data_IF_100026356364
#
_entry.id   IF_100026356364
#
_cell.length_a   1.000
_cell.length_b   1.000
_cell.length_c   1.000
_cell.angle_alpha   90.00
_cell.angle_beta   90.00
_cell.angle_gamma   90.00
#
_symmetry.space_group_name_H-M   'P 1'
#
loop_
_entity.id
_entity.type
_entity.pdbx_description
1 polymer ?
#
# COMPACT_ATOMS: atom_id res chain seq x y z
N UNK A 1 9.63 -11.25 17.27
CA UNK A 1 8.69 -11.23 18.32
C UNK A 1 8.21 -9.45 18.01
N UNK A 2 7.37 -9.85 17.26
CA UNK A 2 5.89 -8.21 17.47
C UNK A 2 5.87 -8.16 19.15
N UNK A 3 6.38 -7.44 19.60
CA UNK A 3 5.91 -6.54 20.85
C UNK A 3 4.48 -7.06 21.26
N UNK A 4 4.10 -7.72 22.53
CA UNK A 4 2.49 -7.67 22.96
C UNK A 4 2.34 -7.27 23.62
N UNK A 5 2.07 -5.76 22.84
CA UNK A 5 2.27 -4.27 23.79
C UNK A 5 1.01 -4.03 24.23
N UNK A 6 0.66 -4.46 25.57
CA UNK A 6 -1.16 -4.16 26.44
C UNK A 6 -1.34 -2.54 25.90
N UNK A 7 -2.39 -2.61 25.32
CA UNK A 7 -2.99 -1.48 24.72
C UNK A 7 -3.98 -0.82 26.23
N UNK A 8 -4.24 -1.59 27.21
CA UNK A 8 -4.79 -1.49 28.48
C UNK A 8 -4.36 0.04 28.47
N UNK A 9 -5.50 0.95 29.47
CA UNK A 9 -5.85 1.91 29.85
C UNK A 9 -5.55 3.15 28.19
N UNK A 10 -5.80 2.64 27.19
CA UNK A 10 -5.35 3.60 25.86
C UNK A 10 -6.88 3.61 24.87
N UNK A 11 -7.36 4.75 25.30
CA UNK A 11 -8.27 4.92 24.22
C UNK A 11 -7.90 5.25 22.97
N UNK A 12 -8.88 4.76 21.90
CA UNK A 12 -8.34 4.97 20.09
C UNK A 12 -9.77 5.03 19.66
N UNK A 13 -10.02 5.85 18.80
CA UNK A 13 -10.88 6.04 17.90
C UNK A 13 -10.55 5.29 16.69
N UNK A 14 -11.75 5.02 15.66
CA UNK A 14 -11.51 4.39 14.43
C UNK A 14 -12.61 5.16 13.62
N UNK A 15 -12.55 5.60 12.58
CA UNK A 15 -13.29 6.34 11.28
C UNK A 15 -13.51 5.54 9.98
N UNK A 16 -14.28 5.15 9.71
CA UNK A 16 -14.66 3.97 8.65
C UNK A 16 -14.29 2.63 8.93
N UNK A 17 -15.34 1.59 8.56
CA UNK A 17 -15.30 0.23 9.19
C UNK A 17 -15.55 -0.80 8.06
N UNK A 18 -14.96 -0.14 6.88
CA UNK A 18 -14.60 -1.32 5.69
C UNK A 18 -13.99 -2.34 6.23
N UNK A 19 -13.83 -3.43 5.28
CA UNK A 19 -12.75 -4.72 5.94
C UNK A 19 -11.61 -4.46 6.07
N UNK A 20 -10.73 -3.29 5.87
CA UNK A 20 -9.73 -2.85 6.22
C UNK A 20 -10.07 -2.08 7.92
N UNK A 21 -10.89 -1.37 8.06
CA UNK A 21 -11.24 -0.09 9.30
C UNK A 21 -11.68 -1.44 10.33
N UNK A 22 -12.48 -2.27 9.97
CA UNK A 22 -12.94 -3.18 10.75
C UNK A 22 -11.84 -4.11 11.44
N UNK A 23 -11.09 -4.46 10.55
CA UNK A 23 -9.61 -5.07 10.99
C UNK A 23 -9.11 -4.13 12.01
N UNK A 24 -8.91 -3.31 11.48
CA UNK A 24 -7.94 -2.19 12.59
C UNK A 24 -8.81 -2.31 13.97
N UNK A 25 -9.90 -2.04 13.80
CA UNK A 25 -10.50 -1.73 14.97
C UNK A 25 -10.52 -2.81 16.17
N UNK A 26 -10.49 -4.31 15.86
CA UNK A 26 -10.42 -5.75 16.16
C UNK A 26 -8.94 -5.68 16.49
N UNK A 27 -8.06 -5.34 15.61
CA UNK A 27 -6.85 -5.82 16.38
C UNK A 27 -6.32 -4.64 18.00
N UNK A 28 -6.73 -3.55 17.61
CA UNK A 28 -6.93 -2.81 18.69
C UNK A 28 -7.10 -3.07 19.78
N UNK A 29 -8.67 -3.58 20.00
CA UNK A 29 -9.33 -4.24 21.02
C UNK A 29 -8.47 -5.37 21.76
N UNK A 30 -8.14 -6.45 20.61
CA UNK A 30 -7.12 -7.58 20.67
C UNK A 30 -6.00 -7.10 21.45
N UNK A 31 -5.31 -6.16 21.41
CA UNK A 31 -4.45 -5.91 22.10
C UNK A 31 -5.02 -4.89 23.40
N UNK A 32 -6.40 -5.00 23.80
CA UNK A 32 -6.63 -4.57 25.57
C UNK A 32 -6.74 -2.79 25.33
N UNK A 33 -7.12 -1.90 23.83
CA UNK A 33 -7.44 -1.04 23.74
C UNK A 33 -9.40 -0.53 24.00
N UNK A 34 -9.47 0.51 24.48
CA UNK A 34 -11.15 0.56 24.64
C UNK A 34 -11.52 1.57 23.19
N UNK A 35 -12.12 0.80 22.29
CA UNK A 35 -12.29 1.10 20.84
C UNK A 35 -13.59 2.11 20.69
N UNK A 36 -13.64 3.92 20.43
CA UNK A 36 -14.52 4.08 20.07
C UNK A 36 -14.75 4.34 18.08
N UNK A 37 -15.97 3.73 17.86
CA UNK A 37 -16.07 3.37 16.09
C UNK A 37 -17.04 4.55 15.85
N UNK A 38 -16.89 4.86 14.42
CA UNK A 38 -17.92 5.82 13.93
C UNK A 38 -17.65 5.22 12.37
N UNK A 39 -18.84 4.58 11.87
CA UNK A 39 -18.82 4.84 10.32
C UNK A 39 -20.37 5.20 9.77
N UNK A 40 -20.66 5.88 8.15
CA UNK A 40 -21.64 6.35 7.59
C UNK A 40 -22.70 5.29 7.69
N UNK A 41 -22.45 4.21 7.16
CA UNK A 41 -23.14 2.69 7.67
C UNK A 41 -23.34 1.90 8.79
N UNK A 42 -25.04 1.96 9.77
CA UNK A 42 -25.27 1.92 10.94
C UNK A 42 -24.45 0.28 10.90
N UNK A 43 -24.97 -0.42 10.06
CA UNK A 43 -25.08 -1.74 10.31
C UNK A 43 -23.34 -2.58 10.35
N UNK A 44 -22.06 -1.54 9.87
CA UNK A 44 -20.97 -1.58 9.89
C UNK A 44 -20.62 -1.64 11.37
N UNK A 45 -21.13 -0.66 12.14
CA UNK A 45 -20.48 -0.08 13.77
C UNK A 45 -21.39 -1.30 14.15
N UNK A 46 -22.79 -1.95 13.82
CA UNK A 46 -22.68 -2.61 14.74
C UNK A 46 -22.18 -4.10 14.94
N UNK A 47 -22.10 -4.75 13.75
CA UNK A 47 -20.61 -5.94 13.57
C UNK A 47 -19.68 -5.61 15.04
N UNK A 48 -18.81 -4.63 14.93
CA UNK A 48 -17.95 -4.28 15.59
C UNK A 48 -18.35 -3.86 17.05
N UNK A 49 -19.21 -3.28 17.45
CA UNK A 49 -19.92 -3.08 18.50
C UNK A 49 -20.02 -4.49 19.00
N UNK A 50 -20.31 -5.61 18.48
CA UNK A 50 -21.31 -6.58 18.62
C UNK A 50 -19.87 -7.33 19.63
N UNK A 51 -18.13 -7.00 19.18
CA UNK A 51 -17.17 -7.24 19.37
C UNK A 51 -16.09 -7.02 20.86
N UNK A 52 -17.03 -5.73 20.94
CA UNK A 52 -16.46 -5.14 22.30
C UNK A 52 -16.21 -3.73 22.00
N UNK A 53 -16.55 -2.87 20.71
CA UNK A 53 -15.72 -1.44 20.47
C UNK A 53 -17.27 -0.68 21.08
N UNK A 54 -17.35 0.68 21.34
CA UNK A 54 -18.26 1.87 21.75
C UNK A 54 -18.10 2.14 20.56
N UNK A 55 -19.79 2.58 19.99
CA UNK A 55 -20.55 3.51 18.96
C UNK A 55 -20.26 4.97 19.28
N UNK A 56 -19.94 5.63 18.27
CA UNK A 56 -20.17 7.06 18.36
C UNK A 56 -21.56 7.53 17.64
N UNK A 57 -21.62 8.86 18.36
CA UNK A 57 -23.00 9.34 17.45
C UNK A 57 -23.03 10.15 16.31
N UNK A 58 -21.64 10.66 15.99
CA UNK A 58 -21.12 11.45 14.96
C UNK A 58 -19.56 11.43 14.88
N UNK A 59 -18.83 11.60 13.87
CA UNK A 59 -17.32 11.91 13.49
C UNK A 59 -17.03 12.51 14.89
N UNK A 60 -17.37 14.05 15.27
CA UNK A 60 -16.70 14.44 15.59
C UNK A 60 -17.28 14.42 17.65
N UNK A 61 -18.22 12.80 18.01
CA UNK A 61 -18.15 12.48 18.75
C UNK A 61 -17.20 11.30 19.10
N UNK A 62 -16.72 10.93 18.24
CA UNK A 62 -15.33 9.75 17.80
C UNK A 62 -14.14 10.24 17.97
N UNK A 63 -14.27 11.01 17.38
CA UNK A 63 -12.73 11.70 17.36
C UNK A 63 -12.75 12.66 18.57
N UNK A 64 -13.61 13.63 19.51
CA UNK A 64 -13.79 13.76 20.40
C UNK A 64 -13.61 12.71 21.98
N UNK A 65 -14.19 11.69 21.82
CA UNK A 65 -13.56 10.34 22.93
C UNK A 65 -12.33 9.79 22.89
N UNK A 66 -11.47 10.09 21.83
CA UNK A 66 -10.01 9.61 22.18
C UNK A 66 -8.72 10.93 21.73
N UNK A 67 -7.74 10.69 22.91
CA UNK A 67 -6.52 11.22 21.96
C UNK A 67 -5.69 11.05 20.44
N UNK A 68 -6.02 9.90 20.16
CA UNK A 68 -5.76 9.05 18.75
C UNK A 68 -6.91 9.22 18.60
N UNK A 69 -6.99 9.26 17.19
CA UNK A 69 -8.28 9.04 15.89
C UNK A 69 -7.69 8.26 14.72
N UNK A 70 -7.88 6.76 14.58
CA UNK A 70 -7.43 6.57 13.33
C UNK A 70 -8.53 6.93 12.17
N UNK A 71 -8.26 6.80 11.00
CA UNK A 71 -9.04 7.08 9.99
C UNK A 71 -8.88 6.12 8.97
N UNK A 72 -9.70 5.42 8.47
CA UNK A 72 -9.81 4.29 6.90
C UNK A 72 -10.93 4.62 6.06
N UNK A 73 -10.70 5.55 5.05
CA UNK A 73 -12.09 5.37 4.50
C UNK A 73 -12.05 5.29 3.40
N UNK A 74 -12.59 5.54 2.52
CA UNK A 74 -13.10 5.11 1.01
C UNK A 74 -11.70 6.04 -0.28
N UNK A 75 -11.42 6.94 0.51
CA UNK A 75 -10.70 8.17 -0.31
C UNK A 75 -9.93 9.34 0.70
N UNK A 76 -9.07 9.68 0.53
CA UNK A 76 -8.65 11.22 0.98
C UNK A 76 -9.88 12.51 0.66
N UNK A 77 -10.65 12.50 -0.02
CA UNK A 77 -11.40 13.24 -0.55
C UNK A 77 -12.63 13.27 0.85
N UNK A 78 -12.79 12.27 1.02
CA UNK A 78 -14.06 11.58 2.18
C UNK A 78 -13.50 11.89 2.99
N UNK A 79 -11.88 11.54 3.74
CA UNK A 79 -10.96 11.97 5.13
C UNK A 79 -11.50 13.59 4.90
N UNK A 80 -10.91 14.35 4.38
CA UNK A 80 -10.83 15.94 4.26
C UNK A 80 -12.26 16.39 4.43
N UNK A 81 -13.52 16.08 4.13
CA UNK A 81 -14.75 16.33 4.60
C UNK A 81 -15.19 16.11 6.01
N UNK A 82 -14.83 15.04 6.51
CA UNK A 82 -15.00 14.25 7.71
C UNK A 82 -14.57 15.17 8.69
N UNK A 83 -12.90 15.38 8.09
CA UNK A 83 -12.18 16.67 9.22
C UNK A 83 -12.54 17.94 9.55
N UNK A 84 -13.22 18.32 8.28
CA UNK A 84 -13.79 19.46 7.66
C UNK A 84 -15.11 20.01 8.79
N UNK A 85 -15.87 19.11 9.00
CA UNK A 85 -17.23 19.59 9.76
C UNK A 85 -16.26 19.16 11.15
N UNK A 86 -15.06 18.97 12.26
CA UNK A 86 -14.61 18.90 13.50
C UNK A 86 -14.13 20.65 13.58
N UNK A 87 -15.38 21.11 14.71
CA UNK A 87 -14.83 22.07 14.81
C UNK A 87 -13.18 22.99 15.93
N UNK A 88 -12.91 21.72 16.42
CA UNK A 88 -11.73 21.77 16.83
C UNK A 88 -10.96 19.99 17.10
N UNK A 89 -9.58 20.32 16.39
CA UNK A 89 -8.48 18.88 16.58
C UNK A 89 -7.52 19.36 17.43
N UNK A 90 -7.35 20.30 18.02
CA UNK A 90 -6.11 20.85 18.43
C UNK A 90 -5.41 20.17 19.53
N UNK A 91 -6.28 19.00 20.40
CA UNK A 91 -5.29 17.97 20.90
C UNK A 91 -5.73 17.05 20.41
N UNK A 92 -5.43 16.72 19.57
CA UNK A 92 -5.91 15.29 19.00
C UNK A 92 -4.72 15.21 17.60
N UNK A 93 -4.41 13.81 17.91
CA UNK A 93 -3.65 13.20 16.74
C UNK A 93 -4.74 12.28 15.95
N UNK A 94 -4.27 12.45 14.54
CA UNK A 94 -5.21 11.94 13.38
C UNK A 94 -3.97 11.13 12.71
N UNK A 95 -4.41 9.99 12.73
CA UNK A 95 -3.54 9.05 11.93
C UNK A 95 -4.57 8.55 10.69
N UNK A 96 -4.23 8.79 9.26
CA UNK A 96 -4.67 8.65 8.40
C UNK A 96 -4.58 7.70 7.69
N UNK A 97 -4.90 6.16 7.26
CA UNK A 97 -4.39 5.09 6.56
C UNK A 97 -5.34 4.90 5.50
N UNK A 98 -6.09 5.79 5.15
CA UNK A 98 -6.55 5.95 3.76
C UNK A 98 -5.55 5.95 2.46
N UNK A 99 -5.54 5.18 1.41
CA UNK A 99 -4.97 5.43 0.33
C UNK A 99 -4.91 6.70 -0.45
N UNK A 100 -4.17 7.23 -0.98
CA UNK A 100 -4.36 8.14 -2.02
C UNK A 100 -2.85 8.62 -2.76
N UNK A 101 -2.75 9.12 -3.23
CA UNK A 101 -1.79 10.37 -3.75
C UNK A 101 -1.11 11.01 -2.79
N UNK A 102 0.28 11.70 -3.23
CA UNK A 102 1.23 12.48 -2.28
C UNK A 102 0.10 14.32 -2.34
N UNK A 103 -0.57 14.26 -3.42
CA UNK A 103 -1.00 15.20 -3.40
C UNK A 103 -2.51 15.63 -2.61
N UNK A 104 -3.26 14.24 -2.74
CA UNK A 104 -4.31 14.57 -1.37
C UNK A 104 -4.01 14.20 -0.74
N UNK A 105 -2.87 13.63 -0.32
CA UNK A 105 -2.36 13.43 1.80
C UNK A 105 -2.02 15.02 2.14
N UNK A 106 -1.37 15.63 0.91
CA UNK A 106 -1.05 17.22 1.54
C UNK A 106 -2.26 18.00 1.72
N UNK A 107 -3.36 18.09 0.62
CA UNK A 107 -4.33 18.39 0.45
C UNK A 107 -4.82 18.45 2.19
N UNK A 108 -4.96 17.15 2.73
CA UNK A 108 -5.94 16.71 4.18
C UNK A 108 -4.63 17.61 5.06
N UNK A 109 -3.51 17.41 4.72
CA UNK A 109 -2.11 17.89 6.08
C UNK A 109 -2.64 19.08 5.98
N UNK A 110 -3.24 20.08 5.18
CA UNK A 110 -3.12 21.83 4.97
C UNK A 110 -4.17 21.77 5.75
N UNK A 111 -4.84 21.41 5.85
CA UNK A 111 -6.63 21.12 6.80
C UNK A 111 -6.56 21.33 8.31
N UNK A 112 -5.17 20.16 8.90
CA UNK A 112 -5.39 20.06 10.11
C UNK A 112 -4.10 21.43 10.64
N UNK A 113 -3.49 22.28 9.66
CA UNK A 113 -2.74 23.01 9.77
C UNK A 113 -3.40 24.34 10.87
N UNK A 114 -4.93 24.64 10.41
CA UNK A 114 -5.91 25.75 10.94
C UNK A 114 -5.68 25.07 12.64
N UNK A 115 -6.15 23.65 12.75
CA UNK A 115 -6.12 23.96 14.32
C UNK A 115 -4.30 23.27 14.52
N UNK A 116 -4.14 25.06 15.90
CA UNK A 116 -2.91 24.52 16.66
C UNK A 116 -3.08 23.64 17.49
N UNK A 117 -1.52 23.00 17.55
CA UNK A 117 -1.80 21.46 18.11
C UNK A 117 -2.33 20.38 17.67
N UNK A 118 -3.00 20.14 16.85
CA UNK A 118 -3.28 19.08 16.00
C UNK A 118 -1.97 18.42 15.31
N UNK A 119 -2.25 17.07 15.74
CA UNK A 119 -0.94 16.09 15.11
C UNK A 119 -1.71 15.19 13.98
N UNK A 120 -0.76 15.47 12.61
CA UNK A 120 -1.38 14.50 11.62
C UNK A 120 -0.23 13.60 11.26
N UNK A 121 0.00 12.14 10.83
CA UNK A 121 0.42 10.86 10.35
C UNK A 121 -0.89 10.45 9.43
N UNK A 122 0.43 10.25 8.41
CA UNK A 122 -0.29 9.31 7.32
C UNK A 122 0.36 8.38 6.93
N UNK A 123 -0.36 7.39 7.18
CA UNK A 123 0.54 5.55 7.07
C UNK A 123 -0.04 4.83 5.58
N UNK A 124 0.19 4.11 5.14
CA UNK A 124 -0.31 3.14 4.54
C UNK A 124 -0.05 1.60 5.08
N UNK A 125 -0.76 0.72 5.02
CA UNK A 125 -0.87 -0.49 5.27
C UNK A 125 -0.34 -1.71 3.80
N UNK A 126 0.73 -1.81 4.27
CA UNK A 126 1.03 -3.11 3.08
C UNK A 126 0.40 -4.34 3.10
N UNK A 127 -0.36 -4.69 3.59
CA UNK A 127 -1.11 -6.51 3.66
C UNK A 127 -2.72 -5.99 3.58
N UNK A 128 -3.14 -7.16 3.38
CA UNK A 128 -4.71 -7.31 3.42
C UNK A 128 -5.51 -7.39 4.74
N UNK A 129 -6.48 -7.07 4.89
CA UNK A 129 -7.10 -7.44 6.22
C UNK A 129 -7.11 -8.50 7.09
N UNK A 130 -7.10 -9.47 6.71
CA UNK A 130 -6.69 -10.59 7.22
C UNK A 130 -5.61 -11.14 7.74
N UNK A 131 -4.38 -10.21 7.37
CA UNK A 131 -3.08 -10.45 7.38
C UNK A 131 -2.71 -9.26 8.97
N UNK A 132 -3.58 -8.47 8.93
CA UNK A 132 -3.35 -7.27 9.69
C UNK A 132 -3.08 -7.55 11.34
N UNK A 133 -2.35 -6.96 12.12
CA UNK A 133 -1.62 -7.53 13.54
C UNK A 133 -0.88 -8.63 13.47
N UNK A 134 -0.57 -9.57 12.44
CA UNK A 134 0.73 -10.57 12.57
C UNK A 134 2.25 -9.73 12.36
N UNK A 135 3.02 -10.68 12.53
CA UNK A 135 4.17 -10.34 12.64
C UNK A 135 4.87 -9.94 11.53
N UNK A 136 4.03 -10.30 10.31
CA UNK A 136 4.68 -9.78 8.97
C UNK A 136 3.79 -8.78 8.21
N UNK A 137 2.74 -8.18 9.22
CA UNK A 137 2.23 -6.99 8.62
C UNK A 137 3.14 -5.76 8.73
N UNK A 138 3.15 -4.68 8.14
CA UNK A 138 3.89 -3.84 7.68
C UNK A 138 2.84 -2.64 7.66
N UNK A 139 3.10 -1.38 8.25
CA UNK A 139 3.01 -0.37 7.92
C UNK A 139 3.96 1.05 7.86
N UNK A 140 3.75 1.66 6.74
CA UNK A 140 4.66 2.86 6.77
C UNK A 140 3.96 4.21 7.17
N UNK A 141 4.39 4.74 7.59
CA UNK A 141 4.05 6.08 8.05
C UNK A 141 4.81 7.37 8.09
N UNK A 142 4.07 8.38 7.58
CA UNK A 142 5.51 9.80 7.58
C UNK A 142 4.33 10.56 8.57
N UNK A 143 5.58 11.62 8.58
CA UNK A 143 4.61 12.88 9.70
C UNK A 143 6.09 13.01 10.33
N UNK A 144 5.49 13.74 11.62
CA UNK A 144 6.32 14.67 12.93
C UNK A 144 6.62 12.81 13.29
N UNK A 145 7.88 13.47 13.74
CA UNK A 145 8.85 12.00 14.53
C UNK A 145 8.09 11.73 15.82
N UNK A 146 7.62 12.72 17.00
CA UNK A 146 7.28 13.14 18.07
C UNK A 146 5.67 12.65 17.90
N UNK A 147 5.08 12.59 16.87
CA UNK A 147 3.49 12.02 16.60
C UNK A 147 3.90 10.58 16.64
N UNK A 148 4.91 9.93 15.71
CA UNK A 148 5.00 8.70 15.23
C UNK A 148 5.07 7.90 16.51
N UNK A 149 6.46 8.66 17.62
CA UNK A 149 6.71 7.94 18.72
C UNK A 149 5.68 7.88 19.77
N UNK A 150 4.85 8.89 20.15
CA UNK A 150 3.70 8.97 20.66
C UNK A 150 2.25 7.95 19.99
N UNK A 151 2.24 7.54 18.58
CA UNK A 151 1.40 7.04 18.64
C UNK A 151 1.82 5.45 18.03
N UNK A 152 3.27 4.84 18.00
CA UNK A 152 4.06 3.83 17.73
C UNK A 152 3.51 2.76 18.79
N UNK A 153 2.80 2.72 20.43
CA UNK A 153 2.00 1.45 20.91
C UNK A 153 0.84 0.76 19.89
N UNK A 154 0.07 1.98 19.81
CA UNK A 154 -1.09 1.72 18.87
C UNK A 154 -0.69 1.22 17.70
N UNK A 155 0.15 1.74 17.09
CA UNK A 155 0.49 1.37 15.38
C UNK A 155 1.19 0.14 15.60
N UNK A 156 1.43 -0.19 16.76
CA UNK A 156 2.40 -1.64 16.98
C UNK A 156 1.09 -3.16 17.09
N UNK A 157 0.43 -2.42 17.35
CA UNK A 157 -1.32 -3.99 17.22
C UNK A 157 -1.57 -3.66 16.07
N UNK A 158 -0.89 -3.12 15.14
CA UNK A 158 -1.51 -3.41 13.54
C UNK A 158 -0.46 -4.12 12.57
N UNK A 159 1.13 -4.05 13.41
CA UNK A 159 2.09 -4.68 12.67
C UNK A 159 3.44 -4.28 13.02
N UNK A 160 4.34 -4.00 12.30
CA UNK A 160 5.46 -3.78 12.64
C UNK A 160 5.55 -1.89 11.72
N UNK A 161 5.24 -1.09 12.44
CA UNK A 161 4.97 0.27 11.99
C UNK A 161 6.62 0.79 11.33
N UNK A 162 6.66 1.41 10.08
CA UNK A 162 7.83 2.00 9.61
C UNK A 162 7.97 3.55 9.37
N UNK A 163 8.46 4.89 9.99
CA UNK A 163 8.74 5.72 10.20
C UNK A 163 9.51 6.05 9.14
N UNK A 164 8.87 6.45 8.06
CA UNK A 164 9.75 6.83 6.59
C UNK A 164 10.19 8.18 6.43
N UNK A 165 9.92 9.18 7.30
CA UNK A 165 10.36 10.41 7.57
C UNK A 165 9.07 11.17 7.55
N UNK A 166 9.82 12.97 7.94
CA UNK A 166 8.48 13.15 8.45
C UNK A 166 7.77 14.38 7.05
N UNK A 167 8.53 14.02 5.86
CA UNK A 167 7.45 14.58 5.08
C UNK A 167 6.30 13.99 4.46
N UNK A 168 5.36 14.30 5.17
CA UNK A 168 3.70 13.35 4.83
C UNK A 168 3.70 12.76 3.66
N UNK A 169 4.02 13.37 2.94
CA UNK A 169 3.85 12.67 1.52
C UNK A 169 4.84 11.46 1.10
N UNK A 170 5.50 11.24 1.51
CA UNK A 170 6.26 9.83 1.71
C UNK A 170 5.51 8.38 1.61
N UNK A 171 4.96 8.10 2.49
CA UNK A 171 4.28 7.14 3.14
C UNK A 171 3.44 6.79 1.82
N UNK A 172 2.48 7.81 1.45
CA UNK A 172 1.42 7.85 -0.11
C UNK A 172 2.06 7.16 -0.93
N UNK A 173 3.56 7.94 -1.45
CA UNK A 173 4.51 7.75 -2.20
C UNK A 173 4.82 6.20 -2.19
N UNK A 174 5.22 5.73 -1.53
CA UNK A 174 6.36 4.72 -1.28
C UNK A 174 4.95 3.67 -1.44
N UNK A 175 3.52 3.70 -0.68
CA UNK A 175 2.70 3.00 -1.09
C UNK A 175 2.31 2.53 -2.38
N UNK A 176 2.40 3.59 -3.03
CA UNK A 176 2.12 3.48 -5.19
C UNK A 176 3.21 3.08 -5.72
N UNK A 177 4.44 3.37 -5.14
CA UNK A 177 5.35 2.33 -5.94
C UNK A 177 5.06 0.56 -5.83
N UNK A 178 5.17 0.35 -4.15
CA UNK A 178 4.63 -0.76 -3.36
C UNK A 178 3.26 -1.41 -4.43
N UNK A 179 2.22 -0.61 -4.65
CA UNK A 179 1.50 -1.08 -5.08
C UNK A 179 1.30 -1.43 -6.45
N UNK A 180 2.33 -0.40 -7.39
CA UNK A 180 2.80 -0.47 -8.45
C UNK A 180 3.93 -1.85 -8.91
N UNK A 181 4.32 -2.29 -8.12
CA UNK A 181 5.59 -3.48 -8.19
C UNK A 181 4.28 -4.52 -8.26
N UNK A 182 2.93 -4.69 -7.20
CA UNK A 182 2.00 -5.87 -7.08
C UNK A 182 0.77 -5.33 -8.48
N UNK A 183 0.79 -4.29 -8.83
CA UNK A 183 -0.07 -4.40 -10.34
C UNK A 183 0.90 -5.58 -10.78
N UNK A 184 2.23 -5.21 -10.86
CA UNK A 184 2.75 -5.87 -12.23
C UNK A 184 3.03 -7.94 -11.87
N UNK A 185 3.10 -7.67 -10.59
CA UNK A 185 3.19 -8.70 -10.32
C UNK A 185 2.07 -9.80 -10.51
N UNK A 186 0.79 -9.26 -10.43
CA UNK A 186 -0.91 -9.76 -10.41
C UNK A 186 -0.96 -9.53 -11.91
N UNK A 187 -0.54 -8.81 -12.67
CA UNK A 187 -0.61 -8.80 -14.51
C UNK A 187 0.33 -9.93 -15.12
N UNK A 188 1.13 -10.29 -14.50
CA UNK A 188 2.00 -11.46 -15.15
C UNK A 188 1.70 -12.81 -14.41
N UNK A 189 1.10 -12.82 -12.72
CA UNK A 189 1.06 -13.79 -12.08
C UNK A 189 -0.75 -14.69 -13.23
N UNK A 190 -1.37 -13.56 -13.15
CA UNK A 190 -3.32 -14.09 -13.57
C UNK A 190 -2.64 -14.63 -15.20
N UNK A 191 -2.25 -14.01 -15.55
CA UNK A 191 -1.57 -14.11 -17.73
C UNK A 191 -0.66 -15.99 -17.59
N UNK A 192 0.30 -15.51 -16.96
CA UNK A 192 1.13 -17.18 -16.50
C UNK A 192 -0.12 -18.28 -16.07
N UNK A 193 -0.72 -17.99 -15.01
CA UNK A 193 -2.04 -19.32 -14.93
C UNK A 193 -2.71 -19.49 -16.16
N UNK A 194 -3.37 -18.67 -16.69
CA UNK A 194 -4.24 -18.96 -17.92
C UNK A 194 -3.70 -19.27 -19.04
N UNK A 195 -2.62 -19.11 -19.45
CA UNK A 195 -1.72 -19.37 -20.51
C UNK A 195 -1.48 -21.39 -20.06
N UNK A 196 -0.66 -21.46 -18.95
CA UNK A 196 -0.57 -22.84 -18.29
C UNK A 196 -2.01 -23.23 -18.59
N UNK A 197 -2.98 -23.10 -18.01
CA UNK A 197 -4.68 -23.50 -17.68
C UNK A 197 -4.53 -24.46 -19.22
N UNK A 198 -4.65 -23.33 -20.15
CA UNK A 198 -4.96 -23.79 -21.86
C UNK A 198 -3.93 -24.55 -22.08
N UNK A 199 -3.03 -24.50 -22.10
CA UNK A 199 -1.65 -25.31 -22.01
C UNK A 199 -2.44 -26.89 -21.57
N UNK A 200 -2.84 -26.92 -20.93
CA UNK A 200 -3.69 -28.24 -20.24
C UNK A 200 -2.79 -28.45 -19.35
N UNK A 201 -1.87 -27.81 -18.15
CA UNK A 201 -1.30 -27.91 -16.73
C UNK A 201 -2.17 -27.29 -16.02
N UNK A 202 -2.21 -28.19 -15.12
CA UNK A 202 -3.25 -27.74 -13.50
C UNK A 202 -2.31 -26.47 -12.97
N UNK A 203 -3.59 -25.59 -12.30
CA UNK A 203 -3.17 -23.81 -12.45
C UNK A 203 -2.61 -24.10 -10.96
N UNK A 204 -2.84 -25.39 -10.19
CA UNK A 204 -2.59 -25.65 -8.72
C UNK A 204 -0.86 -25.75 -8.63
N UNK A 205 -0.81 -26.74 -9.46
CA UNK A 205 0.65 -27.61 -9.81
C UNK A 205 1.41 -26.83 -10.21
N UNK A 206 0.99 -25.95 -11.19
CA UNK A 206 2.04 -24.76 -12.02
C UNK A 206 2.63 -23.48 -10.65
N UNK A 207 1.19 -23.14 -10.18
CA UNK A 207 1.44 -22.53 -9.23
C UNK A 207 2.51 -22.51 -8.02
N UNK A 208 2.47 -23.64 -7.11
CA UNK A 208 3.41 -24.07 -6.20
C UNK A 208 3.98 -24.87 -6.59
N UNK A 209 4.45 -25.09 -7.60
CA UNK A 209 5.79 -26.42 -8.18
C UNK A 209 6.65 -25.62 -9.24
N UNK A 210 6.58 -24.46 -9.94
CA UNK A 210 6.88 -23.41 -10.86
C UNK A 210 6.71 -22.49 -10.32
N UNK A 211 5.51 -21.36 -10.53
CA UNK A 211 5.27 -20.24 -10.66
C UNK A 211 6.07 -19.23 -9.37
N UNK A 212 5.44 -19.96 -7.97
CA UNK A 212 5.98 -19.70 -6.77
C UNK A 212 7.59 -19.43 -6.71
N UNK A 213 7.96 -20.88 -7.01
CA UNK A 213 9.72 -20.73 -6.93
C UNK A 213 10.37 -19.82 -7.76
N UNK A 214 9.68 -19.93 -9.23
CA UNK A 214 10.32 -18.68 -10.31
C UNK A 214 9.76 -17.09 -9.34
N UNK A 215 8.88 -16.84 -8.90
CA UNK A 215 8.88 -15.38 -8.63
C UNK A 215 9.90 -15.60 -7.54
N UNK A 216 9.88 -15.89 -6.29
CA UNK A 216 10.67 -16.04 -5.39
C UNK A 216 12.49 -15.90 -6.50
N UNK A 217 13.14 -16.60 -6.51
CA UNK A 217 14.29 -16.63 -7.49
C UNK A 217 14.49 -14.94 -8.54
N UNK A 218 13.03 -14.97 -8.74
CA UNK A 218 13.48 -13.45 -9.50
C UNK A 218 13.13 -12.31 -8.66
N UNK A 219 12.57 -12.29 -7.07
CA UNK A 219 12.54 -11.64 -6.21
C UNK A 219 13.95 -11.49 -5.49
N UNK A 220 14.49 -12.16 -4.95
CA UNK A 220 15.76 -12.27 -4.54
C UNK A 220 16.83 -11.56 -5.96
N UNK A 221 17.03 -11.46 -6.96
CA UNK A 221 17.77 -10.87 -7.89
C UNK A 221 17.07 -9.21 -8.10
N UNK A 222 15.88 -9.27 -8.31
CA UNK A 222 15.41 -7.58 -8.63
C UNK A 222 16.15 -6.45 -7.50
N UNK A 223 16.78 -6.29 -6.48
CA UNK A 223 17.63 -5.23 -6.08
C UNK A 223 18.28 -4.97 -6.54
N UNK A 224 19.59 -5.75 -7.34
CA UNK A 224 20.48 -5.53 -7.77
C UNK A 224 20.37 -4.51 -9.25
N UNK A 225 19.00 -4.47 -9.57
CA UNK A 225 18.67 -3.44 -10.96
C UNK A 225 19.06 -2.32 -10.09
N UNK A 226 18.61 -1.85 -8.97
CA UNK A 226 19.08 -0.55 -8.41
C UNK A 226 20.26 0.13 -7.94
N UNK A 227 21.61 -1.32 -7.79
CA UNK A 227 22.76 -0.71 -8.56
C UNK A 227 22.81 -0.64 -9.97
N UNK A 228 22.42 -1.42 -10.36
CA UNK A 228 22.42 -0.85 -12.29
C UNK A 228 22.15 0.45 -12.62
N UNK A 229 21.03 0.68 -12.23
CA UNK A 229 20.08 2.04 -12.18
C UNK A 229 21.06 3.18 -11.84
N UNK A 230 21.71 3.13 -10.09
CA UNK A 230 22.63 3.61 -9.17
C UNK A 230 23.95 4.24 -10.36
N UNK A 231 24.50 2.99 -10.65
CA UNK A 231 25.56 3.41 -11.09
C UNK A 231 26.10 3.83 -12.71
N UNK A 232 24.96 3.68 -13.40
CA UNK A 232 24.23 3.86 -14.83
C UNK A 232 25.16 3.05 -15.96
N UNK A 233 25.15 1.78 -15.15
CA UNK A 233 25.86 0.35 -16.15
C UNK A 233 24.19 -0.25 -16.36
N UNK A 234 23.99 0.02 -17.90
CA UNK A 234 22.91 -1.05 -17.84
C UNK A 234 23.01 -1.72 -18.94
N UNK A 235 24.35 -1.45 -19.25
CA UNK A 235 24.97 -2.83 -20.65
C UNK A 235 25.62 -4.22 -19.60
N UNK A 236 25.43 -5.35 -20.10
CA UNK A 236 25.14 -6.77 -19.29
C UNK A 236 23.82 -7.78 -19.17
N UNK A 237 23.65 -8.73 -19.08
CA UNK A 237 22.48 -9.50 -18.43
C UNK A 237 22.20 -9.79 -19.77
N UNK A 238 20.55 -9.92 -19.61
CA UNK A 238 19.65 -9.88 -21.01
C UNK A 238 19.22 -8.80 -21.99
N UNK A 239 19.75 -8.38 -23.30
CA UNK A 239 19.53 -7.32 -23.90
C UNK A 239 18.09 -7.07 -23.96
N UNK A 240 17.68 -5.86 -24.10
CA UNK A 240 16.10 -5.60 -24.46
C UNK A 240 15.73 -6.46 -25.94
N UNK A 241 16.18 -6.37 -26.71
CA UNK A 241 16.40 -7.02 -28.27
C UNK A 241 15.93 -8.57 -27.81
N UNK A 242 16.60 -9.32 -27.13
CA UNK A 242 16.22 -10.73 -26.81
C UNK A 242 15.10 -10.65 -26.06
N UNK A 243 15.00 -9.44 -25.23
CA UNK A 243 13.27 -9.89 -24.47
C UNK A 243 12.35 -9.10 -25.27
N UNK A 244 12.60 -8.17 -26.07
CA UNK A 244 11.63 -8.00 -27.01
C UNK A 244 11.11 -9.24 -27.77
N UNK A 245 11.89 -10.35 -28.39
CA UNK A 245 11.71 -11.71 -28.70
C UNK A 245 10.61 -12.88 -27.94
N UNK A 246 11.64 -12.62 -27.04
CA UNK A 246 10.88 -13.53 -25.64
C UNK A 246 9.27 -13.20 -25.80
N UNK A 247 8.89 -11.69 -25.67
CA UNK A 247 7.42 -10.64 -25.42
C UNK A 247 7.01 -11.61 -26.55
N UNK A 248 7.55 -11.26 -27.99
CA UNK A 248 6.71 -11.91 -29.03
C UNK A 248 6.33 -13.66 -29.03
N UNK A 249 6.95 -14.22 -28.66
CA UNK A 249 6.94 -15.61 -28.43
C UNK A 249 5.51 -15.92 -27.56
N UNK A 250 5.52 -14.94 -26.23
CA UNK A 250 4.51 -14.66 -25.39
C UNK A 250 3.20 -14.64 -26.23
N UNK A 251 3.03 -13.67 -26.86
CA UNK A 251 1.86 -13.09 -27.86
C UNK A 251 1.40 -14.03 -28.74
N UNK A 252 2.55 -14.98 -29.54
CA UNK A 252 2.17 -15.69 -30.13
C UNK A 252 1.39 -16.85 -29.32
N UNK A 253 2.17 -17.19 -28.54
CA UNK A 253 1.40 -18.27 -27.73
C UNK A 253 -0.01 -17.95 -26.96
N UNK A 254 -0.17 -16.87 -26.45
CA UNK A 254 -1.18 -16.11 -26.34
C UNK A 254 -2.30 -16.35 -27.47
N UNK A 255 -2.06 -15.88 -28.56
CA UNK A 255 -2.80 -16.02 -29.84
C UNK A 255 -3.52 -17.21 -30.10
N UNK A 256 -2.40 -18.16 -29.70
CA UNK A 256 -2.81 -19.71 -30.46
C UNK A 256 -3.67 -20.62 -29.05
N UNK A 257 -2.96 -20.03 -27.86
CA UNK A 257 -4.49 -20.80 -26.58
C UNK A 257 -5.49 -19.65 -26.60
N UNK A 258 -5.47 -18.16 -27.43
CA UNK A 258 -6.41 -17.63 -26.64
C UNK A 258 -7.01 -17.18 -25.73
N UNK A 259 -5.34 -16.55 -25.67
CA UNK A 259 -5.30 -15.88 -24.20
C UNK A 259 -4.38 -14.64 -24.33
N UNK A 260 -5.62 -13.68 -24.05
CA UNK A 260 -5.07 -12.02 -23.61
C UNK A 260 -3.77 -12.14 -22.72
N UNK A 261 -2.43 -11.16 -23.45
CA UNK A 261 -1.64 -10.65 -23.07
C UNK A 261 -1.59 -9.93 -22.26
N UNK A 262 -0.83 -9.03 -21.43
CA UNK A 262 -1.48 -8.00 -20.49
C UNK A 262 0.12 -7.35 -20.54
N UNK A 263 1.03 -7.87 -21.42
CA UNK A 263 2.93 -7.08 -21.43
C UNK A 263 2.50 -5.84 -22.30
N UNK A 264 1.90 -5.68 -23.13
CA UNK A 264 1.89 -4.21 -23.92
C UNK A 264 2.24 -3.01 -23.43
N UNK A 265 2.30 -2.11 -22.47
CA UNK A 265 2.81 -1.13 -21.99
C UNK A 265 4.44 -1.43 -21.82
N UNK A 266 5.03 -2.71 -21.45
CA UNK A 266 6.14 -2.94 -20.95
C UNK A 266 6.70 -2.94 -22.34
N UNK A 267 6.07 -3.04 -23.22
CA UNK A 267 6.92 -4.08 -24.53
C UNK A 267 6.78 -2.48 -25.55
N UNK A 268 6.01 -2.15 -25.42
CA UNK A 268 6.18 0.00 -25.64
C UNK A 268 7.53 0.57 -25.44
N UNK A 269 7.50 0.36 -24.49
CA UNK A 269 8.79 1.18 -23.20
C UNK A 269 10.33 0.44 -24.33
N UNK A 270 10.10 -0.71 -24.28
CA UNK A 270 11.58 -1.82 -24.86
C UNK A 270 11.43 -1.30 -26.21
N UNK A 271 10.39 -1.04 -27.21
CA UNK A 271 10.45 -0.70 -28.66
C UNK A 271 10.86 0.54 -28.70
N UNK A 272 10.49 1.61 -27.58
CA UNK A 272 11.23 2.72 -28.00
C UNK A 272 12.54 2.81 -27.06
N UNK A 273 13.23 1.72 -26.28
CA UNK A 273 14.51 2.52 -26.44
C UNK A 273 15.26 1.69 -27.29
N UNK A 274 15.03 0.73 -28.04
CA UNK A 274 15.50 -0.06 -28.85
C UNK A 274 15.77 0.80 -30.05
N UNK A 275 14.72 1.71 -30.33
CA UNK A 275 14.91 2.76 -31.01
C UNK A 275 15.94 3.94 -30.93
N UNK A 276 16.05 3.75 -30.08
CA UNK A 276 17.00 5.35 -29.46
C UNK A 276 18.58 4.42 -29.14
N UNK A 277 18.81 3.50 -29.65
CA UNK A 277 20.02 2.75 -30.03
C UNK A 277 20.71 1.83 -28.58
N UNK A 278 19.46 1.96 -27.75
CA UNK A 278 19.61 0.93 -26.02
C UNK A 278 19.40 -0.42 -26.66
N UNK A 279 19.12 -1.02 -27.88
CA UNK A 279 18.92 -2.32 -27.40
C UNK A 279 19.63 -3.63 -26.75
N UNK A 280 20.88 -3.14 -26.58
CA UNK A 280 21.86 -4.24 -26.10
C UNK A 280 22.15 -3.67 -24.16
N UNK A 281 21.40 -3.24 -23.88
CA UNK A 281 20.81 -2.87 -22.58
C UNK A 281 20.05 -3.88 -21.96
N UNK A 282 20.01 -3.76 -20.38
CA UNK A 282 19.40 -4.87 -19.78
C UNK A 282 18.23 -3.88 -19.37
N UNK A 283 17.08 -4.41 -18.79
CA UNK A 283 15.97 -3.96 -18.23
C UNK A 283 16.25 -2.76 -17.40
N UNK A 284 17.39 -3.01 -16.73
CA UNK A 284 17.39 -0.99 -15.77
C UNK A 284 17.77 -0.02 -16.63
N UNK A 285 18.21 -0.35 -17.88
CA UNK A 285 17.89 0.91 -18.81
C UNK A 285 16.75 1.63 -19.33
N UNK A 286 15.58 0.81 -18.77
CA UNK A 286 14.01 1.55 -18.80
C UNK A 286 13.68 2.36 -18.04
N UNK A 287 14.41 2.45 -16.37
CA UNK A 287 14.10 3.05 -15.94
C UNK A 287 14.41 5.13 -15.99
N UNK A 288 15.65 5.29 -16.23
CA UNK A 288 15.43 6.70 -17.37
C UNK A 288 14.22 7.32 -18.09
N UNK A 289 14.07 6.17 -18.58
CA UNK A 289 13.19 6.45 -19.72
C UNK A 289 11.30 6.54 -19.20
N UNK A 290 11.56 6.32 -18.26
CA UNK A 290 10.05 6.32 -17.71
C UNK A 290 9.55 7.62 -16.96
N UNK A 291 10.88 7.91 -16.22
CA UNK A 291 10.57 9.42 -16.11
C UNK A 291 10.77 10.36 -17.14
N UNK A 292 9.62 10.89 -17.13
CA UNK A 292 9.84 12.62 -18.24
C UNK A 292 11.09 13.38 -17.44
N UNK A 293 11.27 13.72 -18.53
CA UNK A 293 12.67 15.38 -18.28
C UNK A 293 11.46 16.08 -18.06
N UNK A 294 11.17 16.90 -16.99
CA UNK A 294 10.40 18.42 -16.60
C UNK A 294 10.85 19.14 -17.49
N UNK A 295 10.33 19.53 -18.77
CA UNK A 295 10.78 20.53 -19.76
C UNK A 295 10.09 21.64 -18.46
#
# INVERSE_FOLDING_TARGET
>A
MAANTSLAGHDVSVIGLGNMGAAIANCLMRAGAKVTVWNRTSSKTEEVVGQGAIPASSTSACIAASPITIICLLSNAVAQRVLSDVADLSTRTIVNLTNGSPGQVRQVAALLQGHKGARYLHGAIMVPPMLLGQPTSMTLVSGSSDAFHACTPVLSALGAPRHVGEDIARAPLLDNALLSLMGGMFEGWVQALAIAQRGGVDGVDFAMGLAGPFVKAAADWLPRIAEHVRDEKYKGGSPLTMQLEALDNIAATGEELGVRVLLGSLRDVMERAVRQGKGEESIAGLVPLLTREKE
#
